data_IF_771373026360
#
_entry.id   IF_771373026360
#
_cell.length_a   1.000
_cell.length_b   1.000
_cell.length_c   1.000
_cell.angle_alpha   90.00
_cell.angle_beta   90.00
_cell.angle_gamma   90.00
#
_symmetry.space_group_name_H-M   'P 1'
#
loop_
_entity.id
_entity.type
_entity.pdbx_description
1 polymer ?
#
# COMPACT_ATOMS: atom_id res chain seq x y z
N UNK A 1 9.77 12.85 -14.43
CA UNK A 1 9.99 11.06 -14.28
C UNK A 1 9.94 10.82 -15.73
N UNK A 2 10.52 10.81 -16.56
CA UNK A 2 11.02 9.63 -17.54
C UNK A 2 10.96 8.28 -17.94
N UNK A 3 10.70 7.34 -17.10
CA UNK A 3 10.80 6.31 -17.12
C UNK A 3 9.94 5.37 -17.49
N UNK A 4 10.35 4.56 -18.53
CA UNK A 4 9.50 3.93 -19.45
C UNK A 4 8.86 2.88 -18.67
N UNK A 5 7.78 2.36 -18.40
CA UNK A 5 7.55 0.98 -17.36
C UNK A 5 6.35 0.51 -18.11
N UNK A 6 6.20 -0.90 -17.89
CA UNK A 6 5.38 -1.76 -18.09
C UNK A 6 3.68 -0.96 -17.42
N UNK A 7 2.68 -0.90 -18.69
CA UNK A 7 1.56 -0.26 -18.40
C UNK A 7 1.87 0.85 -17.82
N UNK A 8 2.84 2.00 -17.95
CA UNK A 8 2.76 3.26 -17.38
C UNK A 8 1.86 4.19 -18.25
N UNK A 9 1.41 4.05 -19.75
CA UNK A 9 0.23 4.62 -20.32
C UNK A 9 -0.73 4.27 -19.61
N UNK A 10 -1.62 2.83 -19.02
CA UNK A 10 -2.56 3.05 -18.99
C UNK A 10 -2.86 3.56 -17.35
N UNK A 11 -1.57 3.25 -16.50
CA UNK A 11 -1.51 3.78 -14.79
C UNK A 11 -2.03 5.49 -15.08
N UNK A 12 -1.16 6.23 -16.59
CA UNK A 12 -1.27 7.47 -16.12
C UNK A 12 -3.25 8.25 -16.51
N UNK A 13 -3.55 7.35 -17.48
CA UNK A 13 -4.72 7.16 -17.68
C UNK A 13 -5.95 6.89 -16.61
N UNK A 14 -5.75 6.01 -15.68
CA UNK A 14 -6.20 5.45 -14.78
C UNK A 14 -6.21 6.81 -13.84
N UNK A 15 -4.75 7.44 -13.51
CA UNK A 15 -4.87 8.34 -12.61
C UNK A 15 -5.30 9.39 -12.98
N UNK A 16 -5.76 9.97 -14.56
CA UNK A 16 -6.98 10.86 -15.23
C UNK A 16 -7.79 10.59 -15.05
N UNK A 17 -8.64 9.81 -14.65
CA UNK A 17 -10.06 9.44 -14.58
C UNK A 17 -9.86 9.38 -13.35
N UNK A 18 -9.02 8.87 -12.32
CA UNK A 18 -9.32 9.41 -10.57
C UNK A 18 -9.29 10.99 -10.50
N UNK A 19 -8.77 11.66 -11.29
CA UNK A 19 -8.62 12.83 -10.97
C UNK A 19 -9.72 13.77 -11.07
N UNK A 20 -10.35 13.33 -12.43
CA UNK A 20 -10.97 13.82 -12.85
C UNK A 20 -12.65 13.50 -12.01
N UNK A 21 -12.66 13.04 -10.81
CA UNK A 21 -13.70 12.68 -10.36
C UNK A 21 -14.12 13.57 -9.06
N UNK A 22 -15.41 13.72 -9.48
CA UNK A 22 -16.50 14.53 -8.25
C UNK A 22 -16.68 14.53 -7.36
N UNK A 23 -16.32 13.10 -6.65
CA UNK A 23 -16.65 12.71 -5.35
C UNK A 23 -14.96 12.09 -4.86
N UNK A 24 -15.28 12.41 -3.36
CA UNK A 24 -13.63 11.08 -2.79
C UNK A 24 -13.74 9.96 -3.17
N UNK A 25 -12.88 9.70 -3.36
CA UNK A 25 -12.33 7.71 -3.86
C UNK A 25 -12.30 7.30 -2.43
N UNK A 26 -12.65 6.11 -1.78
CA UNK A 26 -11.61 5.72 -1.17
C UNK A 26 -11.52 3.85 -1.68
N UNK A 27 -10.13 3.90 -1.80
CA UNK A 27 -9.66 1.94 -1.88
C UNK A 27 -10.06 0.95 -0.74
N UNK A 28 -10.70 -0.15 -1.05
CA UNK A 28 -10.57 -1.13 -0.32
C UNK A 28 -9.83 -1.99 -0.74
N UNK A 29 -8.88 -2.57 -0.31
CA UNK A 29 -8.88 -4.05 -0.57
C UNK A 29 -9.96 -5.43 -0.30
N UNK A 30 -10.00 -6.23 -1.36
CA UNK A 30 -11.30 -7.21 -0.97
C UNK A 30 -10.08 -8.39 -1.14
N UNK A 31 -10.44 -9.49 -0.05
CA UNK A 31 -9.75 -10.60 -0.50
C UNK A 31 -10.98 -11.38 -1.32
N UNK A 32 -10.55 -12.01 -2.12
CA UNK A 32 -10.66 -12.59 -3.48
C UNK A 32 -11.65 -13.94 -2.99
N UNK A 33 -12.89 -14.28 -3.40
CA UNK A 33 -13.81 -15.17 -2.85
C UNK A 33 -14.15 -15.38 -1.47
N UNK A 34 -13.91 -14.20 -0.99
CA UNK A 34 -14.55 -13.54 0.62
C UNK A 34 -16.22 -13.78 1.16
N UNK A 35 -16.97 -14.12 -0.18
CA UNK A 35 -18.67 -13.90 0.03
C UNK A 35 -18.37 -12.69 -0.20
N UNK A 36 -17.94 -11.64 -0.58
CA UNK A 36 -18.55 -10.23 -0.88
C UNK A 36 -19.42 -10.46 -2.21
N UNK A 37 -20.33 -10.48 -2.29
CA UNK A 37 -21.54 -10.35 -3.75
C UNK A 37 -20.89 -9.93 -4.63
N UNK A 38 -20.73 -7.89 -4.35
CA UNK A 38 -20.17 -7.23 -5.31
C UNK A 38 -18.92 -7.70 -6.11
N UNK A 39 -17.92 -8.18 -5.35
CA UNK A 39 -16.64 -8.11 -5.66
C UNK A 39 -16.78 -9.65 -6.51
N UNK A 40 -17.85 -10.66 -6.08
CA UNK A 40 -18.19 -12.04 -7.09
C UNK A 40 -18.49 -11.67 -8.36
N UNK A 41 -19.19 -10.71 -8.16
CA UNK A 41 -20.23 -10.56 -9.43
C UNK A 41 -18.96 -9.90 -10.52
N UNK A 42 -18.16 -8.95 -9.51
CA UNK A 42 -17.33 -7.93 -10.73
C UNK A 42 -16.23 -9.19 -11.19
N UNK A 43 -15.68 -10.32 -10.46
CA UNK A 43 -15.14 -11.28 -10.88
C UNK A 43 -15.62 -11.79 -11.91
N UNK A 44 -17.25 -12.10 -11.67
CA UNK A 44 -17.79 -13.23 -12.57
C UNK A 44 -17.65 -12.66 -14.31
N UNK A 45 -17.95 -11.30 -14.03
CA UNK A 45 -17.84 -10.30 -15.17
C UNK A 45 -16.31 -10.34 -15.74
N UNK A 46 -15.93 -9.90 -15.18
CA UNK A 46 -14.35 -10.08 -15.46
C UNK A 46 -13.94 -11.27 -16.14
N UNK A 47 -14.45 -12.60 -15.70
CA UNK A 47 -13.80 -13.50 -16.17
C UNK A 47 -14.70 -14.51 -17.41
N UNK A 48 -16.23 -13.92 -17.70
CA UNK A 48 -17.07 -13.70 -18.38
C UNK A 48 -16.19 -12.11 -20.17
N UNK A 49 -15.72 -11.56 -19.57
CA UNK A 49 -15.15 -10.69 -20.76
C UNK A 49 -13.70 -11.60 -21.03
N UNK A 50 -13.09 -12.20 -20.08
CA UNK A 50 -11.92 -12.88 -20.84
C UNK A 50 -12.09 -13.65 -21.68
N UNK A 51 -13.20 -14.22 -22.10
CA UNK A 51 -13.97 -15.10 -23.27
C UNK A 51 -13.90 -15.03 -24.34
N UNK A 52 -14.00 -13.55 -24.26
CA UNK A 52 -14.58 -12.89 -25.78
C UNK A 52 -13.34 -12.49 -26.40
N UNK A 53 -14.15 -12.59 -27.69
CA UNK A 53 -12.61 -12.09 -28.39
C UNK A 53 -11.28 -11.04 -28.02
N UNK A 54 -10.91 -10.99 -28.36
CA UNK A 54 -9.83 -10.21 -28.07
C UNK A 54 -10.22 -8.39 -28.39
N UNK A 55 -10.10 -7.53 -27.80
CA UNK A 55 -10.60 -6.43 -27.75
C UNK A 55 -9.64 -5.66 -28.75
N UNK A 56 -9.60 -4.80 -29.52
CA UNK A 56 -8.59 -4.11 -30.16
C UNK A 56 -7.46 -3.82 -29.38
N UNK A 57 -6.64 -2.70 -29.78
CA UNK A 57 -5.28 -2.52 -29.22
C UNK A 57 -6.08 -1.08 -28.00
N UNK A 58 -5.47 -1.19 -26.88
CA UNK A 58 -5.49 -0.13 -26.05
C UNK A 58 -5.66 1.68 -26.72
N UNK A 59 -6.12 1.92 -26.59
CA UNK A 59 -6.44 3.72 -26.75
C UNK A 59 -5.94 4.78 -26.03
N UNK A 60 -4.85 5.08 -25.86
CA UNK A 60 -4.51 6.24 -24.82
C UNK A 60 -5.70 7.32 -24.68
N UNK A 61 -6.56 7.58 -23.41
CA UNK A 61 -7.20 8.17 -23.36
C UNK A 61 -6.93 10.17 -23.49
N UNK A 62 -7.32 10.42 -24.91
CA UNK A 62 -6.97 12.25 -24.73
C UNK A 62 -7.61 13.03 -24.35
N UNK A 63 -8.91 12.85 -23.89
CA UNK A 63 -9.81 13.43 -23.29
C UNK A 63 -10.90 12.68 -22.45
N UNK A 64 -11.07 12.84 -20.61
CA UNK A 64 -12.05 12.06 -20.14
C UNK A 64 -13.45 12.88 -20.12
N UNK A 65 -14.40 12.04 -21.14
CA UNK A 65 -15.45 12.40 -21.50
C UNK A 65 -16.34 12.74 -20.75
N UNK A 66 -16.20 12.38 -18.84
CA UNK A 66 -17.07 13.23 -17.97
C UNK A 66 -16.83 13.97 -17.11
N UNK A 67 -15.32 14.76 -17.22
CA UNK A 67 -14.33 15.78 -16.49
C UNK A 67 -15.27 16.62 -17.44
N UNK A 68 -15.90 16.68 -18.94
CA UNK A 68 -15.82 17.89 -19.35
C UNK A 68 -17.40 19.03 -19.52
N UNK A 69 -18.56 18.67 -18.39
CA UNK A 69 -19.25 19.13 -18.83
C UNK A 69 -20.48 19.17 -17.20
N UNK A 70 -20.21 19.11 -16.22
CA UNK A 70 -20.63 18.89 -14.92
C UNK A 70 -20.07 20.31 -14.35
N UNK A 71 -19.77 21.67 -14.62
CA UNK A 71 -19.85 22.32 -13.69
C UNK A 71 -20.91 22.09 -12.45
N UNK A 72 -19.97 21.39 -11.30
CA UNK A 72 -20.95 20.81 -9.97
C UNK A 72 -22.25 21.73 -9.98
N UNK A 73 -23.69 21.57 -9.90
CA UNK A 73 -24.62 22.45 -9.26
C UNK A 73 -23.97 23.29 -8.50
N UNK A 74 -24.05 24.65 -8.15
CA UNK A 74 -23.46 25.53 -7.07
C UNK A 74 -23.93 25.12 -5.62
N UNK A 75 -25.19 24.50 -5.48
CA UNK A 75 -25.78 23.49 -4.44
C UNK A 75 -24.55 22.66 -4.24
N UNK A 76 -23.58 21.71 -5.07
CA UNK A 76 -23.23 20.93 -4.80
C UNK A 76 -21.34 21.31 -4.29
N UNK A 77 -20.99 22.55 -3.72
CA UNK A 77 -19.81 22.90 -3.06
C UNK A 77 -19.72 21.85 -2.10
N UNK A 78 -18.92 20.89 -2.44
CA UNK A 78 -18.64 19.87 -1.36
C UNK A 78 -17.63 20.62 -0.82
N UNK A 79 -18.34 20.85 0.47
CA UNK A 79 -17.25 21.89 1.45
C UNK A 79 -16.48 20.82 2.28
N UNK A 80 -15.70 20.10 1.83
CA UNK A 80 -14.67 18.86 2.33
C UNK A 80 -14.00 19.93 3.28
N UNK A 81 -14.02 19.97 4.37
CA UNK A 81 -13.57 20.68 5.60
C UNK A 81 -12.09 19.34 5.59
N UNK A 82 -10.83 19.92 5.01
CA UNK A 82 -9.91 19.38 5.19
C UNK A 82 -9.57 18.34 6.61
N UNK A 83 -10.04 16.74 6.63
CA UNK A 83 -9.90 16.35 7.64
C UNK A 83 -8.69 16.32 8.54
N UNK A 84 -8.25 17.47 9.31
CA UNK A 84 -7.50 17.00 9.84
C UNK A 84 -8.32 16.37 11.81
N UNK A 85 -7.64 15.33 12.35
CA UNK A 85 -8.29 15.27 13.29
C UNK A 85 -7.79 15.71 15.23
N UNK A 86 -8.38 16.45 15.32
CA UNK A 86 -8.21 17.17 17.07
C UNK A 86 -9.07 16.22 17.46
N UNK A 87 -8.75 14.93 17.78
CA UNK A 87 -9.60 14.05 18.75
C UNK A 87 -8.80 14.09 20.11
N UNK A 88 -9.13 14.66 21.26
CA UNK A 88 -8.19 14.60 22.25
C UNK A 88 -8.12 12.94 22.58
N UNK A 89 -6.90 12.36 23.41
CA UNK A 89 -7.07 11.21 23.78
C UNK A 89 -7.56 10.67 24.62
N UNK A 90 -8.47 9.82 24.02
CA UNK A 90 -9.46 9.05 25.29
C UNK A 90 -8.46 7.79 26.00
N UNK A 91 -8.68 7.99 27.47
CA UNK A 91 -7.85 6.59 28.62
C UNK A 91 -8.47 5.39 27.71
N UNK A 92 -8.16 4.46 27.30
CA UNK A 92 -8.92 3.26 27.10
C UNK A 92 -8.93 2.78 28.47
N UNK A 93 -10.01 2.53 29.15
CA UNK A 93 -9.75 1.63 30.14
C UNK A 93 -10.70 0.03 29.73
N UNK A 94 -9.28 -0.65 29.40
CA UNK A 94 -9.62 -1.65 29.30
C UNK A 94 -9.92 -2.57 30.80
N UNK A 95 -11.74 -3.11 30.40
CA UNK A 95 -12.09 -3.83 31.82
C UNK A 95 -11.26 -5.14 32.00
N UNK A 96 -10.71 -5.65 32.89
CA UNK A 96 -10.26 -7.37 33.06
C UNK A 96 -10.41 -8.00 32.70
N UNK A 97 -10.38 -8.48 31.87
CA UNK A 97 -10.57 -9.88 30.91
C UNK A 97 -10.56 -11.33 32.01
N UNK A 98 -11.64 -11.43 32.47
CA UNK A 98 -11.34 -12.81 33.59
C UNK A 98 -10.56 -13.99 32.80
N UNK A 99 -9.78 -14.45 33.64
CA UNK A 99 -8.83 -15.91 32.95
C UNK A 99 -10.41 -16.83 31.70
N UNK A 100 -9.92 -17.23 30.41
CA UNK A 100 -10.48 -18.07 29.80
C UNK A 100 -10.18 -19.47 29.83
N UNK A 101 -10.51 -19.96 30.70
CA UNK A 101 -10.12 -21.66 30.97
C UNK A 101 -10.05 -21.97 29.67
N UNK A 102 -9.10 -22.34 29.28
CA UNK A 102 -9.06 -22.92 27.78
C UNK A 102 -10.11 -24.79 27.82
N UNK A 103 -10.86 -24.76 27.20
CA UNK A 103 -11.53 -26.29 27.31
C UNK A 103 -11.00 -26.96 26.21
N UNK A 104 -10.01 -28.43 26.15
CA UNK A 104 -9.18 -28.84 25.41
C UNK A 104 -10.32 -29.29 24.60
N UNK A 105 -11.09 -29.34 23.29
CA UNK A 105 -11.43 -29.80 22.64
C UNK A 105 -11.08 -31.68 22.03
N UNK A 106 -11.65 -32.48 22.58
CA UNK A 106 -11.37 -33.81 22.36
C UNK A 106 -11.86 -34.27 21.19
N UNK A 107 -12.48 -33.92 20.56
CA UNK A 107 -12.64 -34.75 18.78
C UNK A 107 -11.35 -34.37 17.54
N UNK A 108 -10.29 -33.76 18.30
CA UNK A 108 -9.01 -34.10 17.05
C UNK A 108 -8.96 -35.14 16.60
N UNK A 109 -9.59 -35.74 15.97
CA UNK A 109 -8.83 -37.85 15.95
C UNK A 109 -8.91 -37.65 14.61
N UNK A 110 -9.25 -37.30 13.24
CA UNK A 110 -9.09 -37.95 12.35
C UNK A 110 -7.96 -37.21 11.07
N UNK A 111 -6.84 -37.96 11.40
CA UNK A 111 -5.50 -38.00 11.11
C UNK A 111 -4.86 -37.97 9.66
N UNK A 112 -5.88 -37.48 8.80
CA UNK A 112 -4.85 -37.25 7.16
C UNK A 112 -5.42 -36.15 6.27
N UNK A 113 -6.20 -34.93 6.93
CA UNK A 113 -5.83 -34.05 5.89
C UNK A 113 -5.82 -32.68 7.14
N UNK A 114 -4.67 -32.87 7.93
CA UNK A 114 -5.15 -31.84 8.80
C UNK A 114 -2.87 -31.45 8.91
N UNK A 115 -2.31 -31.67 8.21
CA UNK A 115 -0.47 -30.97 7.68
C UNK A 115 -0.85 -29.94 8.27
N UNK A 116 -1.65 -28.93 7.56
CA UNK A 116 -1.50 -27.52 7.52
C UNK A 116 -2.16 -26.90 8.64
N UNK A 117 -3.39 -27.39 9.38
CA UNK A 117 -3.58 -26.88 10.51
C UNK A 117 -2.98 -27.38 11.83
N UNK A 118 -2.23 -28.13 12.00
CA UNK A 118 -0.92 -28.76 13.21
C UNK A 118 -0.06 -27.62 12.86
N UNK A 119 0.58 -27.17 12.00
CA UNK A 119 1.74 -26.48 11.82
C UNK A 119 1.25 -25.13 12.03
N UNK A 120 -0.02 -24.55 11.98
CA UNK A 120 -1.07 -23.68 12.43
C UNK A 120 -0.93 -23.33 13.92
N UNK A 121 -1.77 -24.55 14.61
CA UNK A 121 -1.56 -24.94 15.85
C UNK A 121 -0.14 -25.02 16.99
N UNK A 122 0.89 -25.47 15.82
CA UNK A 122 2.04 -25.64 16.57
C UNK A 122 2.70 -24.12 16.72
N UNK A 123 2.95 -23.15 15.52
CA UNK A 123 2.85 -21.63 15.77
C UNK A 123 1.90 -20.91 16.58
N UNK A 124 0.42 -20.96 16.87
CA UNK A 124 0.07 -20.60 17.81
C UNK A 124 0.09 -20.78 19.27
N UNK A 125 0.98 -22.17 19.82
CA UNK A 125 1.24 -22.39 20.89
C UNK A 125 2.61 -21.85 20.99
N UNK A 126 3.49 -21.46 19.70
CA UNK A 126 4.65 -20.83 19.80
C UNK A 126 5.02 -19.70 20.13
N UNK A 127 3.84 -19.19 19.70
CA UNK A 127 3.85 -17.52 20.13
C UNK A 127 2.68 -17.17 21.58
N UNK A 128 1.87 -18.18 21.97
CA UNK A 128 1.68 -17.90 22.93
C UNK A 128 2.78 -18.41 24.24
N UNK A 129 3.13 -19.38 24.20
CA UNK A 129 4.67 -19.39 24.98
C UNK A 129 5.51 -18.27 25.55
N UNK A 130 5.47 -17.43 24.02
CA UNK A 130 6.78 -16.51 23.85
C UNK A 130 6.01 -15.38 24.70
N UNK A 131 4.44 -15.24 24.33
CA UNK A 131 3.92 -13.86 25.08
C UNK A 131 3.52 -14.26 26.78
N UNK A 132 3.42 -15.53 26.85
CA UNK A 132 3.60 -15.73 28.64
C UNK A 132 5.06 -15.53 29.02
N UNK A 133 6.00 -15.37 28.43
CA UNK A 133 7.33 -15.97 28.97
C UNK A 133 7.99 -14.51 28.94
N UNK A 134 7.54 -13.22 28.51
CA UNK A 134 7.82 -11.75 28.74
C UNK A 134 7.53 -11.58 29.35
N UNK A 135 8.86 -10.61 30.64
CA UNK A 135 8.58 -10.47 31.80
C UNK A 135 8.82 -8.71 31.78
N UNK A 136 8.49 -7.76 31.17
CA UNK A 136 8.36 -6.27 30.94
C UNK A 136 7.37 -6.25 29.26
N UNK A 137 7.51 -4.49 29.27
CA UNK A 137 6.89 -3.95 28.55
C UNK A 137 7.37 -3.79 27.41
N UNK A 138 8.83 -3.76 27.55
CA UNK A 138 9.77 -4.02 26.16
C UNK A 138 9.88 -4.71 25.52
N UNK A 139 9.82 -6.10 26.48
CA UNK A 139 10.12 -7.21 25.74
C UNK A 139 8.66 -7.52 24.65
N UNK A 140 7.56 -8.02 25.23
CA UNK A 140 6.61 -8.24 24.63
C UNK A 140 6.39 -6.86 23.37
N UNK A 141 7.06 -5.40 23.53
CA UNK A 141 6.68 -5.13 22.23
C UNK A 141 7.74 -5.16 21.05
N UNK A 142 8.97 -5.90 21.37
CA UNK A 142 10.16 -6.35 20.32
C UNK A 142 9.55 -7.85 20.00
N UNK A 143 8.51 -8.77 20.62
CA UNK A 143 8.22 -9.56 20.34
C UNK A 143 6.52 -9.46 19.07
N UNK A 144 6.32 -8.13 19.41
CA UNK A 144 4.96 -8.29 18.77
C UNK A 144 5.17 -7.56 17.21
N UNK A 145 6.66 -6.41 17.52
CA UNK A 145 7.00 -6.16 16.43
C UNK A 145 7.73 -7.09 15.17
N UNK A 146 8.21 -8.04 15.60
CA UNK A 146 8.74 -9.40 15.11
C UNK A 146 7.74 -9.99 14.66
N UNK A 147 6.99 -9.99 14.70
CA UNK A 147 6.16 -11.13 14.09
C UNK A 147 5.02 -10.07 13.53
N UNK A 148 4.64 -8.38 13.86
CA UNK A 148 3.93 -8.03 12.95
C UNK A 148 4.43 -7.43 11.56
N UNK A 149 6.36 -7.02 11.85
CA UNK A 149 7.13 -6.52 10.73
C UNK A 149 6.96 -7.77 9.23
N UNK A 150 6.10 -7.96 8.52
CA UNK A 150 6.65 -8.84 7.84
C UNK A 150 7.71 -8.45 7.14
N UNK A 151 8.76 -7.76 7.40
CA UNK A 151 9.84 -7.24 6.69
C UNK A 151 11.11 -8.12 7.41
N UNK A 152 11.47 -9.35 6.04
CA UNK A 152 12.48 -10.06 6.48
C UNK A 152 13.39 -8.62 7.36
N UNK A 153 14.54 -9.63 7.99
CA UNK A 153 15.10 -8.57 8.37
C UNK A 153 16.29 -8.35 7.12
N UNK A 154 16.41 -7.27 7.11
CA UNK A 154 17.32 -6.33 6.03
C UNK A 154 18.71 -7.13 6.37
N UNK A 155 18.83 -7.78 4.99
CA UNK A 155 20.19 -8.69 4.98
C UNK A 155 21.49 -7.60 5.52
N UNK A 156 22.67 -8.08 6.52
CA UNK A 156 23.14 -7.41 6.85
C UNK A 156 24.15 -6.57 6.14
N UNK A 157 23.68 -5.46 5.24
CA UNK A 157 24.75 -5.07 4.29
C UNK A 157 25.73 -3.97 4.91
N UNK A 158 26.92 -4.44 4.74
CA UNK A 158 27.82 -4.32 5.34
C UNK A 158 28.47 -2.42 5.01
N UNK A 159 29.01 -1.47 5.63
CA UNK A 159 28.81 0.06 6.17
C UNK A 159 29.50 0.22 4.52
N UNK A 160 30.75 -0.65 3.48
CA UNK A 160 31.26 -0.61 2.85
C UNK A 160 30.26 -0.77 1.31
N UNK A 161 29.39 -2.09 1.31
CA UNK A 161 28.58 -1.85 0.27
C UNK A 161 27.60 -1.41 0.24
N UNK A 162 27.15 -0.54 1.22
CA UNK A 162 26.20 0.76 1.17
C UNK A 162 27.09 1.58 0.46
N UNK A 163 27.93 2.11 1.04
CA UNK A 163 28.91 3.14 0.35
C UNK A 163 29.64 3.08 -1.12
N UNK A 164 29.84 1.77 -1.40
CA UNK A 164 30.15 1.57 -2.38
C UNK A 164 28.96 1.51 -3.92
N UNK A 165 27.72 1.31 -3.59
CA UNK A 165 26.34 1.31 -4.19
C UNK A 165 25.82 2.96 -3.79
N UNK A 166 25.78 3.73 -2.98
CA UNK A 166 25.81 5.02 -2.97
C UNK A 166 26.52 5.89 -4.09
N UNK A 167 28.08 5.63 -3.97
CA UNK A 167 29.01 6.03 -5.08
C UNK A 167 28.50 5.87 -6.25
N UNK A 168 28.18 4.71 -6.26
CA UNK A 168 27.72 3.68 -7.94
C UNK A 168 25.94 4.68 -8.23
N UNK A 169 25.24 5.04 -7.72
CA UNK A 169 23.88 5.54 -7.43
C UNK A 169 23.96 7.15 -7.63
N UNK A 170 24.92 7.77 -7.05
CA UNK A 170 24.93 9.25 -6.84
C UNK A 170 25.91 9.63 -8.18
N UNK A 171 26.76 9.08 -8.69
CA UNK A 171 27.36 8.93 -9.73
C UNK A 171 26.37 8.92 -11.09
N UNK A 172 26.57 9.88 -11.95
CA UNK A 172 25.53 9.56 -13.03
C UNK A 172 26.15 8.79 -13.95
N UNK A 173 25.26 7.78 -14.56
CA UNK A 173 25.85 6.15 -14.83
C UNK A 173 27.11 6.99 -16.41
N UNK A 174 27.96 6.42 -16.63
CA UNK A 174 29.17 6.79 -17.94
C UNK A 174 28.39 7.03 -18.98
N UNK A 175 27.09 5.81 -19.23
CA UNK A 175 26.31 5.89 -20.23
C UNK A 175 24.83 5.90 -20.13
N UNK A 176 24.47 6.64 -20.59
CA UNK A 176 22.53 6.77 -19.95
C UNK A 176 22.00 5.58 -20.82
N UNK A 177 21.07 4.66 -20.34
CA UNK A 177 20.72 3.60 -20.91
C UNK A 177 19.93 4.05 -22.46
N UNK A 178 19.63 3.45 -23.25
CA UNK A 178 18.61 3.53 -24.69
C UNK A 178 17.41 3.84 -24.12
N UNK A 179 16.59 3.60 -22.97
CA UNK A 179 15.07 4.21 -22.57
C UNK A 179 15.58 5.33 -21.78
N UNK A 180 16.01 6.22 -21.47
CA UNK A 180 16.59 7.21 -21.10
C UNK A 180 16.09 8.38 -21.66
N UNK A 181 14.59 8.82 -21.19
CA UNK A 181 14.05 9.80 -22.54
C UNK A 181 14.78 11.09 -21.93
N UNK A 182 15.71 11.81 -22.75
CA UNK A 182 16.46 12.82 -22.66
C UNK A 182 15.91 14.35 -22.21
N UNK A 183 14.99 14.12 -23.45
CA UNK A 183 13.45 15.49 -23.41
C UNK A 183 13.21 15.74 -21.95
N UNK A 184 13.18 14.76 -21.36
CA UNK A 184 11.79 14.88 -20.26
C UNK A 184 12.85 15.36 -19.62
N UNK A 185 14.26 15.08 -19.39
CA UNK A 185 15.57 14.99 -18.36
C UNK A 185 15.81 16.60 -18.18
N UNK A 186 15.73 17.54 -19.74
CA UNK A 186 16.20 18.43 -20.02
C UNK A 186 14.97 19.20 -19.31
N UNK A 187 13.48 19.14 -20.08
CA UNK A 187 12.32 19.45 -19.03
C UNK A 187 12.38 19.45 -17.84
N UNK A 188 12.53 18.44 -17.18
CA UNK A 188 12.59 18.20 -15.45
C UNK A 188 13.78 19.71 -14.88
N UNK A 189 15.35 19.32 -15.22
CA UNK A 189 15.90 20.48 -15.61
C UNK A 189 14.90 21.75 -15.49
N UNK A 190 14.48 22.57 -16.29
CA UNK A 190 14.12 23.55 -16.44
C UNK A 190 13.09 23.94 -15.41
N UNK A 191 12.03 23.08 -15.42
CA UNK A 191 11.15 23.57 -14.07
C UNK A 191 11.60 23.45 -12.72
N UNK A 192 12.71 22.45 -12.42
CA UNK A 192 13.42 22.39 -11.43
C UNK A 192 14.13 23.90 -10.92
N UNK A 193 14.81 24.60 -12.43
CA UNK A 193 15.65 25.79 -11.66
C UNK A 193 14.19 26.85 -11.86
N UNK A 194 13.18 26.75 -12.05
CA UNK A 194 11.99 27.00 -11.77
C UNK A 194 11.41 27.50 -10.73
N UNK A 195 11.77 26.33 -9.72
CA UNK A 195 11.27 26.37 -8.60
C UNK A 195 11.83 26.87 -7.42
N UNK A 196 10.90 28.10 -7.02
CA UNK A 196 11.63 28.95 -5.47
C UNK A 196 12.12 28.43 -4.85
N UNK A 197 13.47 28.73 -4.91
CA UNK A 197 14.50 28.24 -3.36
C UNK A 197 13.63 29.42 -2.43
N UNK A 198 12.56 28.67 -1.88
CA UNK A 198 12.20 29.05 -0.66
C UNK A 198 13.20 28.07 0.45
N UNK A 199 14.40 28.94 1.02
CA UNK A 199 14.97 28.24 1.89
C UNK A 199 14.24 28.16 3.18
N UNK A 200 14.10 26.90 3.47
CA UNK A 200 13.50 27.19 4.87
C UNK A 200 13.86 28.05 6.47
N UNK A 201 13.24 29.01 6.32
CA UNK A 201 13.82 30.21 6.79
C UNK A 201 13.62 30.40 8.11
N UNK A 202 14.57 29.78 8.41
CA UNK A 202 14.88 29.33 10.54
C UNK A 202 14.13 30.70 11.23
N UNK A 203 12.98 30.82 11.75
CA UNK A 203 12.50 31.69 12.38
C UNK A 203 13.12 31.67 13.00
N UNK A 204 14.27 32.79 13.52
CA UNK A 204 14.42 32.86 15.25
C UNK A 204 13.93 33.25 16.18
N UNK A 205 13.97 32.05 17.26
CA UNK A 205 12.91 32.39 18.30
C UNK A 205 13.45 33.55 19.21
#
# INVERSE_FOLDING_TARGET
MGWDRPNGDLLQDMVKLLAARLAPTRFVWIKGHSGNERGDAANRLAKEGARLPEAGDYRRLVNVPWAATGALPPECTMNVRKVSTALPEFPVKHPAVPAIEVLDDPDSRDGLSHCGREKTRKLQQSMRCALLDCQGPGEFWRLIRKWTDARPPDPEVSLDALTTELRTRMNAPLEMPASFNREQLALDKVLTAALPTYGVGHHPR
#
